data_IF_296176287918
#
_entry.id   IF_296176287918
#
_cell.length_a   1.000
_cell.length_b   1.000
_cell.length_c   1.000
_cell.angle_alpha   90.00
_cell.angle_beta   90.00
_cell.angle_gamma   90.00
#
_symmetry.space_group_name_H-M   'P 1'
#
loop_
_entity.id
_entity.type
_entity.pdbx_description
1 polymer ?
#
# COMPACT_ATOMS: atom_id res chain seq x y z
N UNK A 1 -14.92 -21.71 -2.51
CA UNK A 1 -14.45 -21.03 -3.14
C UNK A 1 -13.06 -20.35 -3.56
N UNK A 2 -12.65 -20.19 -4.47
CA UNK A 2 -11.17 -20.35 -5.16
C UNK A 2 -10.51 -19.17 -4.21
N UNK A 3 -9.23 -19.65 -3.40
CA UNK A 3 -8.44 -18.41 -3.10
C UNK A 3 -7.03 -17.92 -4.11
N UNK A 4 -7.57 -16.78 -4.35
CA UNK A 4 -7.54 -16.42 -5.25
C UNK A 4 -6.15 -15.67 -4.76
N UNK A 5 -4.85 -16.32 -4.12
CA UNK A 5 -3.60 -15.85 -3.75
C UNK A 5 -2.92 -15.67 -5.29
N UNK A 6 -2.51 -14.26 -4.84
CA UNK A 6 -1.89 -13.99 -6.09
C UNK A 6 -0.04 -14.10 -5.34
N UNK A 7 0.77 -14.53 -5.64
CA UNK A 7 2.23 -14.64 -5.63
C UNK A 7 2.35 -13.07 -5.21
N UNK A 8 2.75 -13.00 -3.37
CA UNK A 8 3.45 -11.60 -3.49
C UNK A 8 5.36 -11.92 -3.54
N UNK A 9 5.94 -11.00 -4.33
CA UNK A 9 7.24 -11.10 -4.62
C UNK A 9 8.05 -10.92 -3.38
N UNK A 10 9.17 -11.44 -3.00
CA UNK A 10 10.25 -11.48 -1.66
C UNK A 10 10.42 -9.62 -1.73
N UNK A 11 10.60 -9.17 -3.28
CA UNK A 11 11.15 -8.10 -3.02
C UNK A 11 10.19 -7.02 -2.47
N UNK A 12 8.85 -7.05 -2.55
CA UNK A 12 7.60 -6.42 -1.78
C UNK A 12 7.92 -6.52 -0.64
N UNK A 13 7.73 -7.49 -0.16
CA UNK A 13 8.08 -7.85 1.49
C UNK A 13 9.09 -7.22 1.78
N UNK A 14 10.54 -7.64 1.64
CA UNK A 14 11.79 -6.53 2.18
C UNK A 14 11.37 -5.21 2.13
N UNK A 15 10.96 -4.47 1.40
CA UNK A 15 10.41 -3.11 1.25
C UNK A 15 9.85 -2.69 1.98
N UNK A 16 8.28 -3.65 2.50
CA UNK A 16 8.08 -3.26 3.74
C UNK A 16 8.36 -3.03 4.88
N UNK A 17 8.80 -4.59 4.77
CA UNK A 17 10.08 -4.46 6.32
C UNK A 17 10.73 -3.51 6.50
N UNK A 18 11.45 -3.36 5.33
CA UNK A 18 12.74 -1.66 5.38
C UNK A 18 11.64 -0.42 6.13
N UNK A 19 10.50 -0.15 5.60
CA UNK A 19 10.21 0.92 5.49
C UNK A 19 9.29 0.75 7.39
N UNK A 20 9.17 -0.16 7.53
CA UNK A 20 8.55 -1.03 8.69
C UNK A 20 9.77 -0.26 9.88
N UNK A 21 11.09 -0.71 9.42
CA UNK A 21 12.14 -0.59 10.14
C UNK A 21 12.56 0.58 10.71
N UNK A 22 12.33 1.68 8.95
CA UNK A 22 12.54 3.29 9.46
C UNK A 22 11.58 4.07 9.66
N UNK A 23 10.25 3.57 9.90
CA UNK A 23 9.41 4.18 10.69
C UNK A 23 9.62 4.50 12.25
N UNK A 24 10.27 3.33 12.65
CA UNK A 24 10.73 3.49 14.36
C UNK A 24 9.37 2.96 14.94
N UNK A 25 8.12 1.98 14.37
CA UNK A 25 6.92 1.58 14.72
C UNK A 25 6.93 0.72 15.84
N UNK A 26 6.50 0.56 16.94
CA UNK A 26 6.01 -0.45 17.72
C UNK A 26 4.95 -1.04 17.29
N UNK A 27 5.06 -2.25 16.66
CA UNK A 27 4.23 -2.96 16.68
C UNK A 27 2.93 -4.13 17.55
N UNK A 28 3.45 -3.54 18.94
CA UNK A 28 2.88 -3.83 19.90
C UNK A 28 1.56 -3.59 19.80
N UNK A 29 0.60 -4.55 19.83
CA UNK A 29 -1.04 -4.08 20.10
C UNK A 29 -1.64 -3.40 19.13
N UNK A 30 -1.02 -3.58 17.82
CA UNK A 30 -1.44 -2.94 16.33
C UNK A 30 -1.85 -4.49 15.94
N UNK A 31 -3.44 -3.71 15.21
CA UNK A 31 -3.75 -4.70 14.31
C UNK A 31 -4.18 -4.79 13.00
N UNK A 32 -3.53 -3.17 12.92
CA UNK A 32 -3.60 -3.25 11.37
C UNK A 32 -2.22 -2.10 10.73
N UNK A 33 -1.51 -2.21 9.59
CA UNK A 33 -0.87 -1.09 9.03
C UNK A 33 -1.05 -0.65 7.60
N UNK A 34 -0.93 0.60 7.66
CA UNK A 34 -1.11 1.29 6.52
C UNK A 34 0.25 1.76 6.10
N UNK A 35 0.73 1.24 4.30
CA UNK A 35 2.12 2.14 3.90
C UNK A 35 1.04 2.77 2.56
N UNK A 36 1.72 3.99 2.63
CA UNK A 36 1.54 5.15 1.90
C UNK A 36 3.05 5.51 0.83
N UNK A 37 2.58 5.16 -0.20
CA UNK A 37 3.75 5.47 -1.05
C UNK A 37 3.45 6.95 -1.73
N UNK A 38 4.07 7.75 -1.82
CA UNK A 38 3.81 9.23 -2.47
C UNK A 38 5.11 9.50 -3.00
N UNK A 39 4.91 9.82 -4.71
CA UNK A 39 5.40 10.72 -5.39
C UNK A 39 4.69 12.23 -5.27
N UNK A 40 5.56 13.20 -4.12
CA UNK A 40 5.22 14.46 -3.58
C UNK A 40 5.42 15.91 -4.98
N UNK A 41 5.15 15.16 -6.07
CA UNK A 41 5.52 16.18 -7.48
C UNK A 41 4.07 15.54 -8.20
N UNK A 42 3.89 14.10 -7.95
CA UNK A 42 2.54 13.52 -8.71
C UNK A 42 1.27 14.89 -8.91
N UNK A 43 1.06 15.22 -9.59
CA UNK A 43 -0.52 15.60 -10.13
C UNK A 43 -0.95 15.20 -11.46
N UNK A 44 -2.22 15.56 -11.76
CA UNK A 44 -3.22 15.32 -12.91
C UNK A 44 -2.20 15.76 -14.48
N UNK A 45 -1.83 17.15 -14.25
CA UNK A 45 -0.59 17.59 -15.76
C UNK A 45 0.33 17.41 -15.50
N UNK A 46 0.95 17.08 -14.28
CA UNK A 46 2.62 17.03 -14.32
C UNK A 46 2.97 15.72 -14.25
N UNK A 47 2.05 14.89 -14.07
CA UNK A 47 2.08 13.53 -13.89
C UNK A 47 2.81 12.59 -12.67
N UNK A 48 3.96 11.95 -12.81
CA UNK A 48 4.86 11.59 -11.84
C UNK A 48 4.23 10.11 -11.61
N UNK A 49 4.99 9.63 -10.32
CA UNK A 49 4.70 8.13 -9.71
C UNK A 49 3.06 7.99 -9.02
N UNK A 50 2.54 6.94 -9.80
CA UNK A 50 0.98 7.11 -8.75
C UNK A 50 1.02 7.06 -7.64
N UNK A 51 0.30 7.36 -6.41
CA UNK A 51 0.44 6.92 -5.11
C UNK A 51 -0.16 5.39 -5.19
N UNK A 52 0.21 4.57 -4.42
CA UNK A 52 0.34 3.26 -3.70
C UNK A 52 0.29 3.24 -2.13
N UNK A 53 -0.85 2.79 -2.14
CA UNK A 53 -1.87 2.02 -0.38
C UNK A 53 -1.67 0.72 -0.22
N UNK A 54 -1.13 0.34 0.49
CA UNK A 54 -1.30 -1.08 0.89
C UNK A 54 -1.56 -1.18 2.28
N UNK A 55 -2.44 -2.28 2.69
CA UNK A 55 -2.90 -2.34 4.35
C UNK A 55 -2.49 -3.58 4.26
N UNK A 56 -2.18 -3.77 5.63
CA UNK A 56 -1.69 -5.23 6.29
C UNK A 56 -2.99 -5.50 7.37
N UNK A 57 -3.43 -6.66 7.55
CA UNK A 57 -4.11 -6.61 9.15
C UNK A 57 -3.87 -7.64 9.72
N UNK A 58 -3.67 -7.53 11.05
CA UNK A 58 -3.06 -9.26 12.04
C UNK A 58 -4.37 -9.72 12.37
N UNK A 59 -3.72 -10.90 11.63
CA UNK A 59 -4.72 -11.88 11.81
C UNK A 59 -4.54 -12.97 12.46
N UNK A 60 -4.58 -13.66 14.20
CA UNK A 60 -3.63 -14.62 14.82
C UNK A 60 -2.32 -13.36 14.94
N UNK A 61 -1.23 -14.47 14.69
CA UNK A 61 0.02 -14.03 15.26
C UNK A 61 1.00 -13.44 13.64
N UNK A 62 0.22 -13.72 12.41
CA UNK A 62 0.49 -13.06 11.20
C UNK A 62 0.29 -11.90 10.68
N UNK A 63 0.71 -11.16 9.72
CA UNK A 63 0.36 -9.94 8.73
C UNK A 63 -0.31 -10.62 7.76
N UNK A 64 -1.18 -10.12 7.25
CA UNK A 64 -1.83 -10.61 5.81
C UNK A 64 -2.00 -9.15 5.22
N UNK A 65 -1.71 -9.17 3.46
CA UNK A 65 -2.34 -8.37 2.80
C UNK A 65 -4.05 -8.34 3.07
N UNK A 66 -4.49 -7.44 2.84
CA UNK A 66 -5.98 -6.77 2.72
C UNK A 66 -6.21 -6.50 1.36
N UNK A 67 -5.76 -5.26 1.43
CA UNK A 67 -5.11 -4.44 -0.01
C UNK A 67 -4.06 -3.94 -0.19
N UNK A 68 -3.84 -4.30 -1.62
CA UNK A 68 -2.94 -3.00 -2.46
C UNK A 68 -3.82 -2.54 -3.45
N UNK A 69 -3.82 -0.87 -3.33
CA UNK A 69 -4.27 0.00 -4.14
C UNK A 69 -3.53 0.97 -4.87
N UNK A 70 -3.32 1.11 -6.43
CA UNK A 70 -3.06 2.19 -6.79
C UNK A 70 -3.84 3.50 -7.58
N UNK A 71 -3.57 4.90 -7.15
CA UNK A 71 -4.42 5.56 -7.25
C UNK A 71 -3.88 6.38 -8.40
N UNK A 72 -4.92 6.66 -8.99
CA UNK A 72 -5.03 7.66 -9.80
C UNK A 72 -6.06 9.20 -10.44
N UNK A 73 -5.25 10.23 -10.36
CA UNK A 73 -5.87 11.35 -10.47
C UNK A 73 -6.41 11.33 -12.04
N UNK A 74 -8.11 11.11 -12.33
CA UNK A 74 -8.29 11.34 -13.05
C UNK A 74 -9.00 13.03 -13.22
N UNK A 75 -8.71 13.46 -14.61
CA UNK A 75 -9.10 14.59 -14.74
C UNK A 75 -10.21 14.41 -15.33
N UNK A 76 -11.01 15.34 -13.76
CA UNK A 76 -12.58 15.72 -13.85
C UNK A 76 -13.19 16.17 -14.95
N UNK A 77 -13.19 15.52 -16.05
CA UNK A 77 -14.40 16.12 -17.29
C UNK A 77 -15.91 15.71 -16.45
N UNK A 78 -15.93 16.57 -15.48
CA UNK A 78 -17.57 16.82 -15.21
C UNK A 78 -18.31 16.97 -17.15
N UNK A 79 -18.67 15.55 -17.55
CA UNK A 79 -19.49 15.91 -19.02
C UNK A 79 -20.33 15.36 -18.25
N UNK A 80 -21.68 16.40 -18.38
CA UNK A 80 -23.06 16.37 -18.10
C UNK A 80 -23.55 14.87 -18.15
#
# INVERSE_FOLDING_TARGET
MGDFALPVSQALMSILDQELVRSGMVLKGKSSLVFNFRDPDYGPVRGGFHPVEIRLLKRKDRWQFDYVTDFREGANKSLI
#
